data_IF_096175422867
#
_entry.id   IF_096175422867
#
_cell.length_a   1.000
_cell.length_b   1.000
_cell.length_c   1.000
_cell.angle_alpha   90.00
_cell.angle_beta   90.00
_cell.angle_gamma   90.00
#
_symmetry.space_group_name_H-M   'P 1'
#
loop_
_entity.id
_entity.type
_entity.pdbx_description
1 polymer ?
#
# COMPACT_ATOMS: atom_id res chain seq x y z
N UNK A 1 -30.96 10.35 56.64
CA UNK A 1 -29.27 10.52 56.44
C UNK A 1 -28.67 9.53 55.54
N UNK A 2 -28.77 8.35 56.36
CA UNK A 2 -27.92 7.22 55.91
C UNK A 2 -28.99 6.19 54.47
N UNK A 3 -29.91 6.56 54.02
CA UNK A 3 -30.50 6.32 52.82
C UNK A 3 -29.68 7.23 51.34
N UNK A 4 -29.78 8.48 51.82
CA UNK A 4 -28.92 8.92 50.86
C UNK A 4 -27.38 8.28 50.47
N UNK A 5 -26.49 8.52 51.30
CA UNK A 5 -25.32 7.97 51.30
C UNK A 5 -25.22 6.39 50.66
N UNK A 6 -26.74 5.55 51.03
CA UNK A 6 -26.40 3.80 50.42
C UNK A 6 -26.90 3.85 49.33
N UNK A 7 -27.62 4.77 49.00
CA UNK A 7 -28.06 4.53 47.39
C UNK A 7 -26.68 5.53 46.40
N UNK A 8 -26.35 6.12 46.90
CA UNK A 8 -24.88 7.29 46.06
C UNK A 8 -23.87 6.30 46.43
N UNK A 9 -23.66 5.60 47.72
CA UNK A 9 -22.78 4.30 47.41
C UNK A 9 -22.45 3.22 46.49
N UNK A 10 -24.01 2.63 46.49
CA UNK A 10 -24.53 1.46 45.72
C UNK A 10 -24.25 2.32 44.24
N UNK A 11 -24.66 3.51 43.60
CA UNK A 11 -24.18 4.01 42.18
C UNK A 11 -23.24 4.21 42.30
N UNK A 12 -22.27 4.58 43.42
CA UNK A 12 -20.61 4.69 42.75
C UNK A 12 -20.30 3.29 42.29
N UNK A 13 -21.11 2.38 43.63
CA UNK A 13 -20.10 1.16 42.62
C UNK A 13 -21.05 0.16 41.50
N UNK A 14 -22.16 0.48 41.18
CA UNK A 14 -22.07 0.55 39.88
C UNK A 14 -21.43 0.80 38.86
N UNK A 15 -20.63 2.33 38.70
CA UNK A 15 -20.10 2.73 37.73
C UNK A 15 -18.73 2.56 38.10
N UNK A 16 -18.61 2.31 39.50
CA UNK A 16 -16.73 1.48 39.48
C UNK A 16 -16.97 0.05 38.83
N UNK A 17 -17.92 -1.12 38.86
CA UNK A 17 -18.00 -2.31 38.12
C UNK A 17 -17.60 -1.80 36.61
N UNK A 18 -18.37 -0.99 36.21
CA UNK A 18 -18.64 -0.38 34.64
C UNK A 18 -17.43 -0.25 34.45
N UNK A 19 -16.76 0.85 35.09
CA UNK A 19 -15.71 1.27 34.76
C UNK A 19 -14.30 0.36 34.55
N UNK A 20 -14.47 -0.54 35.43
CA UNK A 20 -13.12 -1.94 35.83
C UNK A 20 -13.68 -2.36 34.62
N UNK A 21 -15.25 -3.42 34.09
CA UNK A 21 -15.50 -3.81 32.99
C UNK A 21 -15.06 -3.12 31.52
N UNK A 22 -14.96 -2.00 31.35
CA UNK A 22 -14.68 -1.22 29.97
C UNK A 22 -12.95 -1.07 29.97
N UNK A 23 -12.09 -1.09 31.45
CA UNK A 23 -11.06 -0.91 31.12
C UNK A 23 -10.10 -2.26 30.63
N UNK A 24 -10.82 -3.58 30.89
CA UNK A 24 -10.36 -4.47 30.86
C UNK A 24 -10.74 -4.85 29.99
N UNK A 25 -11.87 -4.98 28.87
CA UNK A 25 -12.07 -4.55 27.42
C UNK A 25 -11.27 -3.93 26.56
N UNK A 26 -11.28 -2.76 27.42
CA UNK A 26 -9.92 -1.77 26.30
C UNK A 26 -8.82 -2.34 26.15
N UNK A 27 -7.90 -3.21 27.52
CA UNK A 27 -6.91 -3.55 27.61
C UNK A 27 -6.17 -4.67 26.98
N UNK A 28 -7.53 -5.38 26.83
CA UNK A 28 -7.57 -7.17 25.42
C UNK A 28 -7.26 -6.37 24.44
N UNK A 29 -8.35 -5.60 24.24
CA UNK A 29 -8.12 -4.85 23.03
C UNK A 29 -6.99 -4.39 22.15
N UNK A 30 -6.83 -3.57 22.94
CA UNK A 30 -5.28 -2.70 22.86
C UNK A 30 -3.79 -4.04 22.89
N UNK A 31 -4.21 -5.43 23.10
CA UNK A 31 -3.37 -5.92 23.38
C UNK A 31 -2.54 -6.89 22.08
N UNK A 32 -3.32 -6.46 20.94
CA UNK A 32 -3.30 -7.05 19.41
C UNK A 32 -2.14 -5.76 18.98
N UNK A 33 -2.60 -4.32 19.07
CA UNK A 33 -1.58 -3.32 18.75
C UNK A 33 0.11 -3.54 19.74
N UNK A 34 -0.31 -4.08 21.21
CA UNK A 34 1.11 -3.74 21.39
C UNK A 34 1.35 -5.26 21.03
N UNK A 35 1.59 -6.35 20.37
CA UNK A 35 1.80 -7.37 19.93
C UNK A 35 2.56 -6.87 18.67
N UNK A 36 1.92 -6.31 17.77
CA UNK A 36 2.10 -5.94 16.62
C UNK A 36 3.89 -4.76 16.99
N UNK A 37 3.79 -3.92 18.07
CA UNK A 37 4.85 -3.12 18.30
C UNK A 37 5.94 -3.91 18.50
N UNK A 38 5.70 -5.08 19.57
CA UNK A 38 6.73 -6.10 20.33
C UNK A 38 7.50 -6.68 18.80
N UNK A 39 6.84 -7.08 18.17
CA UNK A 39 7.26 -7.93 17.06
C UNK A 39 8.09 -6.95 15.93
N UNK A 40 7.55 -5.77 15.70
CA UNK A 40 8.10 -5.01 15.09
C UNK A 40 9.53 -4.21 15.49
N UNK A 41 9.55 -4.07 16.65
CA UNK A 41 11.26 -3.61 17.57
C UNK A 41 11.80 -4.66 17.99
N UNK A 42 11.47 -5.75 18.34
CA UNK A 42 12.23 -7.33 17.83
C UNK A 42 12.97 -7.31 16.60
N UNK A 43 12.21 -7.20 15.85
CA UNK A 43 12.45 -7.14 14.36
C UNK A 43 13.23 -6.28 14.45
N UNK A 44 13.51 -4.90 14.38
CA UNK A 44 14.07 -3.68 14.26
C UNK A 44 15.49 -3.57 15.35
N UNK A 45 15.49 -4.48 15.79
CA UNK A 45 16.92 -4.61 17.27
C UNK A 45 17.31 -5.51 16.66
N UNK A 46 17.45 -6.81 16.13
CA UNK A 46 17.67 -7.74 15.40
C UNK A 46 18.21 -7.66 14.45
N UNK A 47 17.99 -6.86 13.43
CA UNK A 47 18.27 -6.42 12.42
C UNK A 47 19.00 -5.20 12.35
N UNK A 48 19.14 -4.40 13.28
CA UNK A 48 20.44 -3.03 14.08
C UNK A 48 21.77 -4.09 14.49
N UNK A 49 20.99 -5.03 14.97
CA UNK A 49 22.75 -5.59 15.91
C UNK A 49 22.98 -7.02 15.10
N UNK A 50 22.43 -7.26 14.22
CA UNK A 50 22.71 -8.33 13.11
C UNK A 50 23.42 -7.91 11.60
N UNK A 51 22.37 -7.33 11.10
CA UNK A 51 22.37 -7.08 9.06
C UNK A 51 23.01 -5.95 9.13
N UNK A 52 22.67 -4.88 9.78
CA UNK A 52 22.91 -3.43 9.30
C UNK A 52 24.18 -3.27 9.51
N UNK A 53 24.53 -4.42 10.82
CA UNK A 53 26.56 -3.93 11.10
C UNK A 53 27.30 -4.95 9.80
N UNK A 54 26.74 -5.32 9.43
CA UNK A 54 27.43 -6.09 8.17
C UNK A 54 26.88 -6.05 6.85
N UNK A 55 26.15 -4.82 6.37
CA UNK A 55 25.44 -4.35 5.26
C UNK A 55 24.99 -3.43 5.48
N UNK A 56 26.02 -2.43 4.40
CA UNK A 56 25.24 -0.74 4.70
C UNK A 56 23.49 -0.95 4.15
N UNK A 57 22.87 0.11 4.74
CA UNK A 57 21.67 0.46 4.55
C UNK A 57 21.84 0.64 2.87
N UNK A 58 20.78 -0.07 1.88
CA UNK A 58 20.17 0.31 0.58
C UNK A 58 20.35 1.43 0.30
N UNK A 59 21.44 2.18 0.01
CA UNK A 59 20.57 3.31 -0.72
C UNK A 59 20.12 3.36 -1.93
N UNK A 60 18.82 4.45 -2.18
CA UNK A 60 18.23 4.52 -3.30
C UNK A 60 19.34 4.59 -4.97
N UNK A 61 20.07 4.86 -4.72
CA UNK A 61 21.40 4.59 -6.09
C UNK A 61 21.39 3.64 -6.69
N UNK A 62 21.51 2.60 -5.56
CA UNK A 62 21.90 1.05 -5.44
C UNK A 62 20.84 0.36 -6.56
N UNK A 63 19.63 0.90 -6.26
CA UNK A 63 18.52 0.83 -7.25
C UNK A 63 19.11 0.83 -8.73
N UNK A 64 20.25 2.05 -9.41
CA UNK A 64 20.93 2.02 -10.48
C UNK A 64 21.74 1.27 -10.70
N UNK A 65 22.24 0.52 -9.96
CA UNK A 65 23.43 0.07 -10.09
C UNK A 65 23.19 -1.78 -11.45
N UNK A 66 22.47 -2.15 -10.73
CA UNK A 66 22.53 -3.53 -11.82
C UNK A 66 21.87 -3.04 -13.17
N UNK A 67 22.29 -3.52 -14.22
CA UNK A 67 21.57 -3.36 -15.33
C UNK A 67 20.01 -4.13 -15.59
N UNK A 68 19.16 -2.87 -15.87
CA UNK A 68 17.99 -2.95 -16.39
C UNK A 68 17.87 -4.28 -17.36
N UNK A 69 16.74 -4.67 -16.67
CA UNK A 69 15.87 -6.39 -17.49
C UNK A 69 14.99 -5.86 -18.27
N UNK A 70 15.07 -6.95 -18.74
CA UNK A 70 13.14 -7.29 -20.03
C UNK A 70 12.32 -7.29 -18.52
N UNK A 71 11.53 -6.03 -19.42
CA UNK A 71 10.26 -5.87 -18.27
C UNK A 71 8.89 -6.12 -19.09
N UNK A 72 8.25 -7.14 -19.06
CA UNK A 72 6.93 -6.72 -19.86
C UNK A 72 5.35 -6.44 -19.10
N UNK A 73 4.73 -5.45 -19.35
CA UNK A 73 3.85 -4.42 -19.02
C UNK A 73 2.48 -4.80 -19.47
N UNK A 74 1.86 -5.58 -19.03
CA UNK A 74 0.48 -6.30 -19.63
C UNK A 74 -0.73 -5.66 -19.32
N UNK A 75 -1.43 -5.03 -19.91
CA UNK A 75 -2.45 -4.43 -19.74
C UNK A 75 -3.77 -4.64 -20.73
N UNK A 76 -4.89 -5.30 -20.36
CA UNK A 76 -5.93 -6.03 -20.24
C UNK A 76 -7.01 -4.21 -20.34
N UNK A 77 -7.27 -4.26 -21.84
CA UNK A 77 -8.16 -2.80 -22.14
C UNK A 77 -9.31 -2.94 -22.21
N UNK A 78 -10.74 -2.81 -21.92
CA UNK A 78 -11.91 -2.98 -21.96
C UNK A 78 -12.71 -1.48 -21.88
N UNK A 79 -13.31 -1.12 -23.30
CA UNK A 79 -14.31 0.21 -22.96
C UNK A 79 -13.71 1.53 -22.04
N UNK A 80 -12.25 1.48 -22.85
CA UNK A 80 -11.23 1.98 -22.17
C UNK A 80 -10.85 3.71 -22.99
N UNK A 81 -11.30 4.09 -24.37
CA UNK A 81 -11.77 4.59 -25.00
C UNK A 81 -11.20 6.26 -24.37
N UNK A 82 -10.21 7.37 -24.49
CA UNK A 82 -9.87 8.18 -24.48
C UNK A 82 -9.02 8.34 -22.49
N UNK A 83 -8.71 6.97 -22.26
CA UNK A 83 -7.96 6.45 -21.05
C UNK A 83 -6.49 6.14 -21.52
N UNK A 84 -6.86 4.50 -22.23
CA UNK A 84 -6.05 3.81 -22.62
C UNK A 84 -4.26 4.89 -23.31
N UNK A 85 -4.81 5.67 -24.16
CA UNK A 85 -4.12 6.52 -25.03
C UNK A 85 -3.40 7.21 -23.67
N UNK A 86 -3.59 8.20 -22.35
CA UNK A 86 -3.32 8.70 -21.71
C UNK A 86 -2.35 8.06 -20.97
N UNK A 87 -2.77 6.95 -20.56
CA UNK A 87 -1.85 6.03 -19.87
C UNK A 87 -0.48 5.42 -19.95
N UNK A 88 -0.58 5.43 -21.84
CA UNK A 88 0.09 4.74 -22.21
C UNK A 88 1.43 6.10 -22.32
N UNK A 89 1.24 7.37 -23.02
CA UNK A 89 1.65 8.59 -23.30
C UNK A 89 2.68 9.33 -21.65
N UNK A 90 1.92 9.01 -20.66
CA UNK A 90 2.34 8.88 -19.10
C UNK A 90 3.63 8.63 -18.46
N UNK A 91 3.17 6.90 -19.04
CA UNK A 91 3.96 5.42 -18.80
C UNK A 91 5.27 6.02 -19.71
N UNK A 92 5.22 6.35 -20.87
CA UNK A 92 6.39 6.26 -22.10
C UNK A 92 7.08 8.12 -21.06
N UNK A 93 6.81 8.69 -20.54
CA UNK A 93 6.90 10.35 -20.24
C UNK A 93 7.72 9.82 -19.15
N UNK A 94 7.08 9.27 -17.69
CA UNK A 94 7.60 9.20 -16.25
C UNK A 94 8.04 7.88 -16.16
N UNK A 95 8.06 6.76 -16.75
CA UNK A 95 9.14 5.27 -16.27
C UNK A 95 10.64 5.86 -16.35
N UNK A 96 11.27 5.87 -15.26
CA UNK A 96 12.61 5.96 -15.05
C UNK A 96 13.47 4.86 -15.44
N UNK A 97 13.09 3.97 -16.62
CA UNK A 97 12.94 2.37 -16.56
C UNK A 97 13.47 2.46 -18.48
N UNK A 98 14.41 1.99 -19.31
CA UNK A 98 14.24 1.94 -20.74
C UNK A 98 14.08 0.74 -21.32
N UNK A 99 14.42 -0.32 -20.49
CA UNK A 99 14.15 -2.09 -21.09
C UNK A 99 13.06 -2.64 -20.58
N UNK A 100 11.75 -1.49 -21.20
CA UNK A 100 10.20 -2.17 -20.89
C UNK A 100 9.86 -2.38 -22.04
N UNK A 101 8.55 -2.99 -22.45
CA UNK A 101 7.32 -3.70 -23.29
C UNK A 101 5.81 -3.34 -22.66
N UNK A 102 4.98 -2.54 -23.30
CA UNK A 102 4.06 -2.61 -22.67
C UNK A 102 3.05 -3.55 -23.93
N UNK A 103 2.22 -4.67 -23.44
CA UNK A 103 1.87 -4.69 -23.95
C UNK A 103 -0.10 -4.55 -23.75
N UNK A 104 -0.90 -3.87 -24.76
CA UNK A 104 -2.25 -3.73 -24.58
C UNK A 104 -3.07 -4.79 -25.10
N UNK A 105 -3.99 -5.33 -24.63
CA UNK A 105 -4.97 -6.49 -25.00
C UNK A 105 -6.20 -5.52 -24.88
N UNK A 106 -6.71 -5.77 -26.07
CA UNK A 106 -8.28 -5.12 -26.19
C UNK A 106 -9.34 -6.10 -26.74
N UNK A 107 -10.68 -5.70 -26.29
CA UNK A 107 -11.07 -6.98 -26.76
C UNK A 107 -11.58 -6.57 -28.11
N UNK A 108 -12.59 -7.75 -28.94
CA UNK A 108 -12.71 -8.31 -30.07
C UNK A 108 -13.56 -7.28 -30.30
N UNK A 109 -14.36 -6.95 -29.49
CA UNK A 109 -16.20 -6.26 -29.52
C UNK A 109 -16.17 -4.68 -29.01
N UNK A 110 -14.82 -4.27 -29.00
CA UNK A 110 -14.48 -2.88 -28.76
C UNK A 110 -13.51 -2.44 -29.83
N UNK A 111 -14.53 -1.75 -30.64
CA UNK A 111 -13.48 -1.19 -31.85
C UNK A 111 -12.66 -0.10 -31.36
N UNK A 112 -13.53 0.98 -30.56
CA UNK A 112 -12.96 2.08 -30.24
C UNK A 112 -11.60 2.07 -29.39
N UNK A 113 -11.71 1.55 -28.47
CA UNK A 113 -10.55 1.27 -27.26
C UNK A 113 -9.72 1.27 -28.48
N UNK A 114 -9.68 -0.39 -29.26
CA UNK A 114 -8.69 -0.67 -30.41
C UNK A 114 -8.10 0.65 -30.87
N UNK A 115 -8.88 1.26 -31.69
CA UNK A 115 -8.54 2.71 -32.62
C UNK A 115 -7.50 3.62 -31.35
N UNK A 116 -7.97 3.97 -30.29
CA UNK A 116 -7.00 4.72 -29.55
C UNK A 116 -5.83 3.96 -29.39
N UNK A 117 -5.32 2.93 -29.00
CA UNK A 117 -4.17 2.49 -28.78
C UNK A 117 -3.59 2.35 -30.32
N UNK A 118 -3.97 2.31 -31.16
CA UNK A 118 -3.36 2.21 -32.40
C UNK A 118 -2.94 3.91 -32.87
N UNK A 119 -3.44 4.60 -32.28
CA UNK A 119 -3.46 6.24 -32.31
C UNK A 119 -2.13 6.50 -31.92
N UNK A 120 -2.17 6.05 -30.15
CA UNK A 120 -0.83 6.12 -29.31
C UNK A 120 0.08 5.25 -29.93
N UNK A 121 0.36 4.14 -30.49
CA UNK A 121 1.35 3.46 -30.93
C UNK A 121 1.70 4.08 -32.08
N UNK A 122 1.07 5.46 -32.99
CA UNK A 122 1.72 5.76 -34.39
C UNK A 122 2.30 7.02 -33.71
N UNK A 123 1.67 7.78 -32.69
CA UNK A 123 1.80 9.16 -32.01
C UNK A 123 3.75 8.61 -31.09
N UNK A 124 3.34 7.90 -30.57
CA UNK A 124 4.93 7.23 -29.59
C UNK A 124 6.03 6.73 -30.94
N UNK A 125 5.81 5.99 -31.87
CA UNK A 125 7.06 5.70 -32.63
C UNK A 125 7.16 6.83 -33.48
N UNK A 126 6.63 8.20 -33.83
CA UNK A 126 7.20 9.10 -34.43
C UNK A 126 8.15 10.11 -33.60
N UNK A 127 8.09 9.71 -32.30
CA UNK A 127 8.41 10.72 -31.08
C UNK A 127 9.81 9.98 -30.77
N UNK A 128 9.88 8.48 -30.64
CA UNK A 128 11.10 7.47 -30.47
C UNK A 128 12.47 7.65 -31.64
#
# INVERSE_FOLDING_TARGET
>A
MDWLLDVFATWLYGLKVIAITLAVIMFISGLDDFFIDVVYWVRRIKRKLSVYRRYPRMSYRELYKPDEKPLAIMVPAWNETGVIGNMAELAATTLDYENYHIFVGTYPNDPDTQRDVDEVVRSLSERA
#
